data_IF_368727906901
#
_entry.id   IF_368727906901
#
_cell.length_a   1.000
_cell.length_b   1.000
_cell.length_c   1.000
_cell.angle_alpha   90.00
_cell.angle_beta   90.00
_cell.angle_gamma   90.00
#
_symmetry.space_group_name_H-M   'P 1'
#
loop_
_entity.id
_entity.type
_entity.pdbx_description
1 polymer ?
#
# COMPACT_ATOMS: atom_id res chain seq x y z
N UNK A 1 41.85 -54.49 5.52
CA UNK A 1 41.60 -53.04 6.49
C UNK A 1 40.27 -52.63 5.70
N UNK A 2 38.80 -52.41 5.56
CA UNK A 2 38.47 -51.49 4.77
C UNK A 2 38.12 -50.45 5.14
N UNK A 3 38.02 -49.66 4.66
CA UNK A 3 37.30 -48.37 5.21
C UNK A 3 36.15 -48.20 4.50
N UNK A 4 35.28 -47.96 5.67
CA UNK A 4 33.77 -47.86 5.11
C UNK A 4 33.49 -46.12 5.24
N UNK A 5 33.26 -44.95 4.06
CA UNK A 5 32.74 -44.48 3.71
C UNK A 5 31.23 -44.25 4.26
N UNK A 6 30.60 -43.76 4.93
CA UNK A 6 29.82 -43.47 4.89
C UNK A 6 28.92 -41.73 4.89
N UNK A 7 28.13 -41.88 3.73
CA UNK A 7 27.60 -40.68 2.92
C UNK A 7 26.75 -40.09 3.94
N UNK A 8 26.63 -39.29 4.64
CA UNK A 8 25.68 -38.74 5.29
C UNK A 8 25.19 -37.47 4.39
N UNK A 9 24.06 -38.27 3.35
CA UNK A 9 22.92 -37.19 2.69
C UNK A 9 22.78 -36.21 3.80
N UNK A 10 23.15 -34.75 3.48
CA UNK A 10 22.35 -33.69 4.09
C UNK A 10 21.61 -33.44 3.67
N UNK A 11 19.94 -33.59 3.99
CA UNK A 11 18.74 -32.87 2.96
C UNK A 11 18.38 -32.01 3.61
N UNK A 12 19.10 -30.94 3.16
CA UNK A 12 18.65 -29.58 3.08
C UNK A 12 17.23 -29.23 2.78
N UNK A 13 16.38 -29.35 3.93
CA UNK A 13 15.13 -28.68 3.75
C UNK A 13 14.87 -27.04 3.03
N UNK A 14 14.87 -26.99 2.12
CA UNK A 14 14.52 -25.21 1.76
C UNK A 14 13.12 -25.41 2.38
N UNK A 15 13.47 -24.50 3.25
CA UNK A 15 12.03 -23.88 3.79
C UNK A 15 11.45 -22.51 3.02
N UNK A 16 10.89 -23.00 1.83
CA UNK A 16 10.57 -21.78 1.22
C UNK A 16 9.22 -21.16 1.98
N UNK A 17 9.38 -20.32 3.10
CA UNK A 17 8.50 -19.51 3.92
C UNK A 17 7.83 -18.57 3.03
N UNK A 18 6.94 -18.64 2.80
CA UNK A 18 6.21 -17.49 1.99
C UNK A 18 6.45 -16.45 2.64
N UNK A 19 7.40 -15.27 1.91
CA UNK A 19 7.69 -13.63 2.71
C UNK A 19 6.47 -13.22 1.47
N UNK A 20 5.10 -12.70 2.32
CA UNK A 20 4.86 -11.65 1.99
C UNK A 20 5.69 -11.12 1.15
N UNK A 21 5.59 -10.26 -0.37
CA UNK A 21 6.62 -9.49 -0.70
C UNK A 21 5.69 -8.49 -0.04
N UNK A 22 5.93 -7.75 1.17
CA UNK A 22 6.17 -6.57 1.60
C UNK A 22 6.53 -5.60 0.54
N UNK A 23 5.89 -4.47 -0.48
CA UNK A 23 7.44 -3.91 -1.43
C UNK A 23 8.30 -3.22 -0.23
N UNK A 24 9.39 -2.72 -1.00
CA UNK A 24 10.31 -2.14 -0.42
C UNK A 24 9.95 -0.81 -0.44
N UNK A 25 9.83 -0.24 0.65
CA UNK A 25 9.55 1.24 1.03
C UNK A 25 8.33 1.63 0.92
N UNK A 26 7.18 0.63 0.62
CA UNK A 26 6.08 0.79 1.07
C UNK A 26 5.81 0.52 2.54
N UNK A 27 5.38 1.61 3.68
CA UNK A 27 4.59 1.17 4.69
C UNK A 27 2.82 0.76 4.58
N UNK A 28 2.95 -0.70 4.75
CA UNK A 28 1.25 -1.15 4.59
C UNK A 28 0.72 -0.86 6.21
N UNK A 29 0.08 0.28 6.91
CA UNK A 29 -0.17 0.26 8.06
C UNK A 29 -1.97 0.37 8.49
N UNK A 30 -2.59 -0.35 9.67
CA UNK A 30 -3.68 -0.49 10.41
C UNK A 30 -4.63 1.33 10.37
N UNK A 31 -5.82 0.61 10.13
CA UNK A 31 -6.51 1.94 10.04
C UNK A 31 -6.15 3.30 11.27
N UNK A 32 -5.64 2.77 12.49
CA UNK A 32 -5.95 3.76 13.32
C UNK A 32 -4.21 4.49 13.16
N UNK A 33 -3.15 3.78 12.91
CA UNK A 33 -1.82 3.93 12.88
C UNK A 33 -2.13 5.72 11.24
N UNK A 34 -3.41 4.75 10.45
CA UNK A 34 -3.31 5.48 8.82
C UNK A 34 -4.23 6.72 9.21
N UNK A 35 -5.11 6.91 10.41
CA UNK A 35 -5.59 8.12 10.94
C UNK A 35 -4.55 9.00 11.34
N UNK A 36 -3.92 8.78 12.04
CA UNK A 36 -2.67 9.62 12.86
C UNK A 36 -2.01 10.05 12.06
N UNK A 37 -1.67 9.30 10.93
CA UNK A 37 -0.22 9.58 10.14
C UNK A 37 -0.83 10.64 9.09
N UNK A 38 -2.32 10.23 8.92
CA UNK A 38 -3.19 11.31 7.65
C UNK A 38 -3.35 13.03 8.32
N UNK A 39 -3.24 12.89 9.41
CA UNK A 39 -3.44 14.30 9.69
C UNK A 39 -2.65 15.39 10.14
N UNK A 40 -0.75 14.58 9.28
CA UNK A 40 0.01 15.87 9.48
C UNK A 40 -0.09 16.72 8.23
N UNK A 41 0.42 17.63 8.07
CA UNK A 41 0.11 19.07 7.82
C UNK A 41 0.58 18.70 6.24
N UNK A 42 1.41 17.95 6.01
CA UNK A 42 2.47 17.55 4.45
C UNK A 42 1.75 16.37 3.92
N UNK A 43 0.79 15.40 4.53
CA UNK A 43 0.35 14.38 3.78
C UNK A 43 -0.36 14.54 2.74
N UNK A 44 0.09 14.00 1.61
CA UNK A 44 -1.06 13.78 0.27
C UNK A 44 -1.61 12.59 0.14
N UNK A 45 -2.86 12.65 0.44
CA UNK A 45 -3.63 11.47 0.50
C UNK A 45 -4.45 11.21 -0.81
N UNK A 46 -4.27 9.97 -1.15
CA UNK A 46 -5.15 9.81 -2.47
C UNK A 46 -6.15 8.49 -2.57
N UNK A 47 -7.62 8.73 -2.86
CA UNK A 47 -7.90 7.62 -3.06
C UNK A 47 -8.04 6.92 -4.31
N UNK A 48 -7.23 5.88 -5.00
CA UNK A 48 -7.18 5.48 -5.87
C UNK A 48 -8.54 4.84 -6.58
N UNK A 49 -9.54 4.84 -6.28
CA UNK A 49 -10.81 4.58 -6.66
C UNK A 49 -11.25 4.83 -7.92
N UNK A 50 -12.41 4.10 -8.37
CA UNK A 50 -13.35 5.13 -9.34
C UNK A 50 -13.73 6.59 -8.62
N UNK A 51 -14.24 7.33 -9.22
CA UNK A 51 -15.14 8.67 -8.87
C UNK A 51 -16.12 8.32 -8.56
N UNK A 52 -17.12 7.30 -8.85
CA UNK A 52 -18.21 7.10 -8.57
C UNK A 52 -18.01 6.18 -7.23
N UNK A 53 -17.26 5.44 -6.65
CA UNK A 53 -17.10 4.87 -5.49
C UNK A 53 -16.33 6.15 -4.10
N UNK A 54 -15.79 6.98 -4.94
CA UNK A 54 -14.85 8.52 -4.39
C UNK A 54 -16.32 8.83 -3.83
N UNK A 55 -17.56 9.15 -4.71
CA UNK A 55 -18.45 10.09 -4.53
C UNK A 55 -19.56 9.29 -3.68
N UNK A 56 -19.64 8.51 -3.23
CA UNK A 56 -20.61 7.85 -2.54
C UNK A 56 -19.67 7.60 -0.70
N UNK A 57 -18.36 7.96 -0.45
CA UNK A 57 -17.76 8.17 0.43
C UNK A 57 -16.63 7.88 0.13
N UNK A 58 -15.88 8.55 0.94
CA UNK A 58 -14.14 9.09 1.46
C UNK A 58 -13.86 9.46 2.28
N UNK A 59 -12.32 8.83 2.60
CA UNK A 59 -11.95 9.40 3.91
C UNK A 59 -11.80 10.68 3.84
N UNK A 60 -11.42 11.87 4.60
CA UNK A 60 -11.94 13.19 4.90
C UNK A 60 -10.23 13.27 4.63
N UNK A 61 -10.42 14.58 3.63
CA UNK A 61 -8.77 15.18 2.99
C UNK A 61 -9.01 14.46 1.72
N UNK A 62 -9.22 13.26 1.53
CA UNK A 62 -8.63 12.26 0.17
C UNK A 62 -8.59 13.48 -1.23
N UNK A 63 -7.77 13.06 -1.97
CA UNK A 63 -8.23 13.50 -3.17
C UNK A 63 -8.05 12.12 -3.79
N UNK A 64 -9.18 12.00 -5.19
CA UNK A 64 -9.40 11.45 -5.97
C UNK A 64 -8.11 11.10 -7.64
N UNK A 65 -7.49 10.18 -7.41
CA UNK A 65 -6.75 9.99 -8.73
C UNK A 65 -7.09 8.32 -8.85
N UNK A 66 -8.09 8.29 -9.94
CA UNK A 66 -8.51 6.90 -9.89
C UNK A 66 -7.23 6.20 -11.01
N UNK A 67 -6.64 4.72 -10.35
CA UNK A 67 -5.65 4.03 -10.80
C UNK A 67 -5.98 3.19 -12.12
N UNK A 68 -7.33 3.00 -12.20
CA UNK A 68 -7.87 2.49 -13.44
C UNK A 68 -8.16 3.75 -15.00
N UNK A 69 -7.82 5.02 -14.63
CA UNK A 69 -7.65 6.18 -15.64
C UNK A 69 -6.21 6.04 -16.53
N UNK A 70 -6.51 6.29 -17.80
CA UNK A 70 -4.95 6.19 -18.41
C UNK A 70 -3.86 7.57 -17.75
N UNK A 71 -4.72 8.54 -17.02
CA UNK A 71 -4.19 9.72 -16.82
C UNK A 71 -3.94 10.13 -15.41
N UNK A 72 -3.82 8.43 -14.86
CA UNK A 72 -3.02 8.06 -13.36
C UNK A 72 -1.48 8.39 -13.01
N UNK A 73 -0.92 8.11 -13.99
CA UNK A 73 0.43 8.35 -14.29
C UNK A 73 0.92 10.04 -13.92
N UNK A 74 0.32 10.77 -14.90
CA UNK A 74 0.48 12.17 -15.14
C UNK A 74 -0.50 13.01 -13.92
N UNK A 75 -1.67 12.51 -13.43
CA UNK A 75 -2.04 12.66 -11.97
C UNK A 75 -0.96 12.45 -10.75
N UNK A 76 -0.71 12.09 -10.94
CA UNK A 76 0.27 11.47 -9.79
C UNK A 76 1.76 12.18 -9.89
N UNK A 77 2.29 12.49 -11.28
CA UNK A 77 3.00 13.53 -11.15
C UNK A 77 3.06 15.00 -10.94
N UNK A 78 1.94 15.19 -10.63
CA UNK A 78 1.70 16.45 -9.69
C UNK A 78 1.68 17.08 -8.25
N UNK A 79 1.92 15.54 -7.70
CA UNK A 79 2.23 15.72 -6.24
C UNK A 79 3.99 15.80 -6.22
N UNK A 80 4.25 15.92 -4.65
CA UNK A 80 5.38 16.80 -4.11
C UNK A 80 6.26 15.49 -3.69
N UNK A 81 7.03 14.93 -4.53
CA UNK A 81 7.63 13.58 -4.08
C UNK A 81 8.55 13.80 -2.83
N UNK A 82 8.48 14.85 -2.75
CA UNK A 82 9.52 15.02 -1.39
C UNK A 82 8.43 15.17 0.06
N UNK A 83 7.73 15.28 0.04
CA UNK A 83 6.16 14.76 1.13
C UNK A 83 5.44 13.48 0.89
N UNK A 84 5.24 13.28 2.21
CA UNK A 84 4.63 11.75 1.98
C UNK A 84 3.21 11.89 1.57
N UNK A 85 3.57 10.33 0.85
CA UNK A 85 1.97 10.00 -0.09
C UNK A 85 1.36 8.61 0.57
N UNK A 86 -0.14 8.80 0.98
CA UNK A 86 -0.65 8.00 1.48
C UNK A 86 -1.41 7.78 0.89
N UNK A 87 -1.86 6.00 0.20
CA UNK A 87 -3.31 5.93 -0.43
C UNK A 87 -3.83 4.75 0.27
N UNK A 88 -5.14 4.71 -0.96
CA UNK A 88 -5.67 3.45 0.04
C UNK A 88 -6.77 3.26 -1.08
N UNK A 89 -7.61 1.94 -1.25
CA UNK A 89 -8.32 1.98 -2.39
C UNK A 89 -9.88 0.96 -1.41
N UNK A 90 -10.92 0.26 -1.97
CA UNK A 90 -11.17 -0.56 -1.35
C UNK A 90 -11.27 -1.84 -0.59
N UNK A 91 -10.11 -2.64 -0.81
CA UNK A 91 -9.90 -3.92 0.29
C UNK A 91 -8.07 -4.11 0.23
N UNK A 92 -7.15 -3.03 -0.34
CA UNK A 92 -5.87 -3.02 -0.95
C UNK A 92 -5.17 -3.43 -1.70
N UNK A 93 -5.82 -4.25 -2.74
CA UNK A 93 -5.64 -4.79 -4.49
C UNK A 93 -5.02 -3.50 -5.14
N UNK A 94 -5.75 -2.44 -5.59
CA UNK A 94 -5.37 -1.31 -6.55
C UNK A 94 -4.47 -0.46 -5.87
N UNK A 95 -4.69 -0.50 -4.05
CA UNK A 95 -3.55 0.42 -3.47
C UNK A 95 -2.37 0.51 -3.37
N UNK A 96 -2.02 -1.27 -3.35
CA UNK A 96 -0.74 -1.81 -3.81
C UNK A 96 0.16 -1.42 -4.70
N UNK A 97 -0.84 -1.53 -5.51
CA UNK A 97 -0.35 -1.16 -7.48
C UNK A 97 -0.07 0.36 -7.33
N UNK A 98 -1.13 0.98 -7.01
CA UNK A 98 -0.77 2.47 -6.97
C UNK A 98 0.37 3.01 -6.29
N UNK A 99 0.86 2.36 -4.82
CA UNK A 99 1.95 2.16 -4.14
C UNK A 99 3.00 2.23 -4.65
N UNK A 100 3.38 1.00 -5.37
CA UNK A 100 4.15 0.09 -6.69
C UNK A 100 4.46 1.55 -7.45
N UNK A 101 3.60 2.16 -8.34
CA UNK A 101 3.69 3.41 -9.20
C UNK A 101 4.37 4.34 -8.97
N UNK A 102 4.06 4.98 -7.03
CA UNK A 102 4.16 5.42 -7.00
C UNK A 102 6.14 6.16 -6.31
N UNK A 103 6.31 4.82 -5.66
CA UNK A 103 7.67 4.31 -5.71
C UNK A 103 8.61 4.18 -7.16
N UNK A 104 8.35 3.67 -8.19
CA UNK A 104 8.81 3.96 -9.48
C UNK A 104 9.12 5.35 -9.88
N UNK A 105 8.28 5.80 -9.40
CA UNK A 105 8.05 7.54 -10.02
C UNK A 105 9.16 8.44 -9.15
N UNK A 106 9.53 8.04 -7.92
CA UNK A 106 10.65 8.96 -7.11
C UNK A 106 10.29 9.12 -6.03
N UNK A 107 8.72 9.09 -5.39
CA UNK A 107 7.82 9.07 -4.46
C UNK A 107 9.05 8.58 -3.39
N UNK A 108 9.42 8.94 -2.00
CA UNK A 108 10.74 8.46 -0.59
C UNK A 108 9.43 7.71 0.44
N UNK A 109 8.18 8.38 0.68
CA UNK A 109 7.62 8.04 1.86
C UNK A 109 6.31 7.44 0.89
N UNK A 110 5.96 5.98 1.13
CA UNK A 110 4.56 5.72 0.78
C UNK A 110 4.16 4.91 1.47
N UNK A 111 2.80 5.34 2.52
CA UNK A 111 1.61 4.17 3.27
C UNK A 111 0.59 4.05 2.13
N UNK A 112 0.42 2.93 2.39
CA UNK A 112 -1.14 2.48 2.35
C UNK A 112 -1.76 1.30 3.41
N UNK A 113 -3.13 2.06 2.72
CA UNK A 113 -3.72 1.18 4.37
C UNK A 113 -4.75 -0.02 3.98
N UNK A 114 -3.99 -0.83 4.90
CA UNK A 114 -4.18 -2.22 5.40
C UNK A 114 -5.75 -2.50 5.29
N UNK A 115 -6.49 -3.12 4.54
CA UNK A 115 -7.63 -3.56 4.31
C UNK A 115 -8.81 -2.53 3.90
N UNK A 116 -8.04 -1.39 3.01
CA UNK A 116 -9.20 -0.12 2.90
C UNK A 116 -9.76 0.55 3.29
N UNK A 117 -11.00 1.08 2.46
CA UNK A 117 -11.72 1.56 3.44
C UNK A 117 -12.77 0.86 3.50
N UNK A 118 -13.00 -0.54 2.95
CA UNK A 118 -13.85 -1.54 4.42
C UNK A 118 -13.36 -1.76 5.51
N UNK A 119 -12.03 -1.88 5.64
CA UNK A 119 -11.37 -1.66 7.17
C UNK A 119 -11.71 -0.71 7.81
N UNK A 120 -11.71 0.57 7.01
CA UNK A 120 -11.45 1.53 7.88
C UNK A 120 -13.30 1.73 8.72
N UNK A 121 -14.08 1.46 7.80
CA UNK A 121 -15.15 1.61 8.48
C UNK A 121 -15.88 0.65 8.93
N UNK A 122 -15.14 -0.68 9.04
CA UNK A 122 -15.08 -1.29 10.20
C UNK A 122 -14.91 -1.19 11.41
N UNK A 123 -13.88 -0.17 11.61
CA UNK A 123 -13.16 0.30 12.68
C UNK A 123 -14.53 1.47 12.89
N UNK A 124 -14.90 2.11 12.51
CA UNK A 124 -16.05 2.89 12.93
C UNK A 124 -15.13 4.61 12.46
N UNK A 125 -14.21 4.36 11.99
CA UNK A 125 -13.29 5.88 11.40
C UNK A 125 -14.32 6.88 10.42
N UNK A 126 -13.99 7.75 10.42
CA UNK A 126 -14.71 9.01 10.03
C UNK A 126 -14.54 8.74 8.30
N UNK A 127 -16.00 9.31 7.49
CA UNK A 127 -16.46 9.14 5.95
C UNK A 127 -16.66 10.68 5.81
N UNK A 128 -16.33 11.09 4.46
CA UNK A 128 -16.70 12.12 4.31
C UNK A 128 -17.95 12.05 2.70
N UNK A 129 -18.69 12.84 1.85
CA UNK A 129 -19.14 12.93 1.05
C UNK A 129 -19.11 13.57 -0.08
#
# INVERSE_FOLDING_TARGET
MKLRFLALAALSLLFVSCIEQKQEGVSLVNPTLFEQQSQASDVQLVDVRTPEEYAEGHLPNAVNMNISDVSFDTKIATLDKTKPVMVYCKMGGRSAKAAAKLKEAGFTTVTDLEGGIVNWKSEEKPIEN
#
